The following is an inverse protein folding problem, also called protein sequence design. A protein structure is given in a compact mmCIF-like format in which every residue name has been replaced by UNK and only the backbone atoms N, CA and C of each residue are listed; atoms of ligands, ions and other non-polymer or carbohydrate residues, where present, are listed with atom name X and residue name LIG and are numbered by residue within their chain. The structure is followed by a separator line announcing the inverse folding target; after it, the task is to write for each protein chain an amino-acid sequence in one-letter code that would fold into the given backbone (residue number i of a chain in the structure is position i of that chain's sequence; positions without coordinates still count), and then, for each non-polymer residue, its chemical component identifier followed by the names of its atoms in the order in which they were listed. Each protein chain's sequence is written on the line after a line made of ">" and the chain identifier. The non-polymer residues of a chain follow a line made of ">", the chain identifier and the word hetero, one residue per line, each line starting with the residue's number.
data_IF_077409443780
#
_entry.id   IF_077409443780
#
_cell.length_a   1.000
_cell.length_b   1.000
_cell.length_c   1.000
_cell.angle_alpha   90.00
_cell.angle_beta   90.00
_cell.angle_gamma   90.00
#
_symmetry.space_group_name_H-M   'P 1'
#
loop_
_entity.id
_entity.type
_entity.pdbx_description
1 polymer ?
#
# COMPACT_ATOMS: atom_id res chain seq x y z
N UNK A 1 -50.27 -62.23 -15.04
CA UNK A 1 -49.52 -61.05 -14.31
C UNK A 1 -48.26 -61.11 -14.33
N UNK A 2 -47.42 -59.97 -15.47
CA UNK A 2 -46.16 -59.56 -15.37
C UNK A 2 -45.82 -58.76 -14.34
N UNK A 3 -44.71 -58.72 -14.29
CA UNK A 3 -44.24 -58.01 -12.81
C UNK A 3 -43.44 -56.46 -13.66
N UNK A 4 -43.64 -55.62 -12.87
CA UNK A 4 -42.98 -53.98 -13.65
C UNK A 4 -41.60 -54.03 -13.34
N UNK A 5 -41.32 -53.36 -14.67
CA UNK A 5 -39.53 -53.32 -14.52
C UNK A 5 -38.70 -52.78 -13.58
N UNK A 6 -37.76 -52.67 -13.07
CA UNK A 6 -37.35 -52.07 -11.86
C UNK A 6 -36.72 -50.91 -12.48
N UNK A 7 -36.90 -49.89 -11.34
CA UNK A 7 -36.91 -48.21 -11.52
C UNK A 7 -35.34 -48.70 -11.78
N UNK A 8 -35.04 -47.56 -12.84
CA UNK A 8 -33.83 -47.01 -13.00
C UNK A 8 -33.10 -46.02 -12.65
N UNK A 9 -31.68 -46.53 -11.63
CA UNK A 9 -30.87 -45.78 -10.80
C UNK A 9 -30.28 -44.48 -11.44
N UNK A 10 -30.88 -43.54 -10.75
CA UNK A 10 -30.69 -42.26 -11.10
C UNK A 10 -29.08 -42.11 -10.95
N UNK A 11 -27.85 -41.67 -11.65
CA UNK A 11 -27.11 -41.54 -11.51
C UNK A 11 -26.62 -40.27 -10.86
N UNK A 12 -25.33 -40.85 -10.20
CA UNK A 12 -25.00 -39.48 -8.73
C UNK A 12 -24.71 -38.00 -9.48
N UNK A 13 -25.38 -37.09 -8.70
CA UNK A 13 -25.01 -35.89 -9.64
C UNK A 13 -23.75 -35.36 -9.28
N UNK A 14 -22.94 -34.86 -10.14
CA UNK A 14 -21.89 -34.57 -10.08
C UNK A 14 -21.65 -33.50 -8.84
N UNK A 15 -20.93 -33.81 -7.65
CA UNK A 15 -20.94 -32.26 -6.33
C UNK A 15 -20.50 -30.99 -7.21
N UNK A 16 -21.68 -30.22 -6.88
CA UNK A 16 -22.36 -29.11 -7.45
C UNK A 16 -20.79 -28.04 -7.32
N UNK A 17 -20.52 -27.10 -7.91
CA UNK A 17 -18.97 -26.19 -7.19
C UNK A 17 -19.33 -25.78 -6.42
N UNK A 18 -18.10 -25.95 -5.59
CA UNK A 18 -18.15 -25.71 -4.17
C UNK A 18 -18.62 -24.10 -3.70
N UNK A 19 -19.93 -24.15 -3.27
CA UNK A 19 -19.83 -22.11 -3.01
C UNK A 19 -19.07 -21.52 -2.48
N UNK A 20 -18.65 -20.64 -3.49
CA UNK A 20 -17.24 -20.12 -3.23
C UNK A 20 -18.02 -18.85 -2.42
N UNK A 21 -17.68 -18.91 -1.25
CA UNK A 21 -18.20 -18.00 -0.29
C UNK A 21 -17.83 -16.46 -0.69
N UNK A 22 -18.93 -15.87 -0.98
CA UNK A 22 -18.85 -14.15 -1.19
C UNK A 22 -18.10 -13.48 -0.48
N UNK A 23 -16.81 -12.64 -1.17
CA UNK A 23 -16.41 -12.15 0.31
C UNK A 23 -16.97 -11.10 1.18
N UNK A 24 -18.17 -10.94 1.36
CA UNK A 24 -19.00 -10.03 2.04
C UNK A 24 -19.29 -10.58 2.96
N UNK A 25 -19.79 -12.07 2.99
CA UNK A 25 -19.63 -13.10 3.93
C UNK A 25 -18.99 -13.44 5.19
N UNK A 26 -17.45 -13.22 4.99
CA UNK A 26 -16.50 -13.42 5.39
C UNK A 26 -16.96 -11.96 6.81
N UNK A 27 -16.90 -10.66 6.17
CA UNK A 27 -17.29 -9.67 7.45
C UNK A 27 -18.79 -9.69 7.99
N UNK A 28 -19.41 -10.17 7.27
CA UNK A 28 -20.74 -10.82 8.29
C UNK A 28 -20.25 -11.82 9.60
N UNK A 29 -19.07 -12.22 9.02
CA UNK A 29 -18.39 -13.62 10.09
C UNK A 29 -17.70 -13.25 11.12
N UNK A 30 -16.93 -12.07 10.86
CA UNK A 30 -16.46 -11.36 11.48
C UNK A 30 -17.01 -10.41 13.05
N UNK A 31 -17.79 -9.67 11.75
CA UNK A 31 -19.01 -9.01 13.25
C UNK A 31 -19.15 -9.95 13.79
N UNK A 32 -19.97 -11.18 13.52
CA UNK A 32 -21.02 -11.99 14.15
C UNK A 32 -19.79 -12.71 15.25
N UNK A 33 -18.54 -12.53 15.38
CA UNK A 33 -17.69 -13.56 16.29
C UNK A 33 -17.32 -11.95 17.07
N UNK A 34 -18.18 -10.67 16.84
CA UNK A 34 -17.55 -9.65 17.84
C UNK A 34 -16.00 -9.00 17.81
N UNK A 35 -15.48 -9.22 16.58
CA UNK A 35 -14.45 -8.60 15.97
C UNK A 35 -14.20 -6.81 15.96
N UNK A 36 -13.50 -6.15 16.43
CA UNK A 36 -13.83 -4.88 16.34
C UNK A 36 -13.73 -4.31 15.30
N UNK A 37 -14.57 -3.50 14.97
CA UNK A 37 -14.62 -2.28 13.68
C UNK A 37 -12.94 -2.28 13.13
N UNK A 38 -12.42 -1.81 14.06
CA UNK A 38 -10.73 -1.84 13.23
C UNK A 38 -10.06 -2.66 12.63
N UNK A 39 -10.25 -3.73 13.08
CA UNK A 39 -9.66 -4.96 13.14
C UNK A 39 -10.21 -5.26 11.67
N UNK A 40 -11.86 -5.04 11.25
CA UNK A 40 -12.18 -5.63 9.95
C UNK A 40 -11.92 -4.61 8.89
N UNK A 41 -11.67 -3.49 8.92
CA UNK A 41 -11.37 -2.03 8.74
C UNK A 41 -9.77 -2.75 8.16
N UNK A 42 -8.88 -2.69 8.66
CA UNK A 42 -7.78 -3.38 8.59
C UNK A 42 -7.74 -4.59 7.68
N UNK A 43 -8.27 -5.81 8.24
CA UNK A 43 -8.77 -6.80 7.41
C UNK A 43 -9.26 -6.08 5.81
N UNK A 44 -9.89 -5.65 5.98
CA UNK A 44 -10.71 -4.98 4.49
C UNK A 44 -9.54 -4.74 3.69
N UNK A 45 -8.63 -3.75 3.88
CA UNK A 45 -6.88 -3.14 3.19
C UNK A 45 -6.69 -3.81 3.08
N UNK A 46 -6.51 -5.64 4.20
CA UNK A 46 -5.17 -5.85 3.73
C UNK A 46 -5.37 -7.26 2.59
N UNK A 47 -6.76 -7.70 2.50
CA UNK A 47 -7.30 -8.51 1.90
C UNK A 47 -7.33 -7.78 0.32
N UNK A 48 -7.61 -6.57 0.28
CA UNK A 48 -8.00 -5.49 -1.14
C UNK A 48 -8.71 -6.43 -2.23
N UNK A 49 -9.80 -6.81 -1.68
CA UNK A 49 -10.85 -7.85 -2.47
C UNK A 49 -12.10 -6.87 -3.16
N UNK A 50 -12.36 -6.76 -3.97
CA UNK A 50 -13.54 -6.20 -4.99
C UNK A 50 -14.94 -6.40 -4.48
N UNK A 51 -15.52 -5.95 -3.04
CA UNK A 51 -16.93 -6.03 -2.52
C UNK A 51 -17.47 -4.99 -3.98
N UNK A 52 -17.82 -6.01 -4.90
CA UNK A 52 -19.25 -5.84 -5.94
C UNK A 52 -20.79 -5.55 -4.96
N UNK A 53 -21.09 -5.13 -4.13
CA UNK A 53 -22.03 -5.13 -2.98
C UNK A 53 -23.50 -4.67 -4.18
N UNK A 54 -24.52 -5.50 -4.04
CA UNK A 54 -25.94 -5.32 -4.54
C UNK A 54 -26.71 -4.57 -3.54
N UNK A 55 -27.46 -3.83 -3.51
CA UNK A 55 -28.24 -3.27 -2.51
C UNK A 55 -28.90 -4.17 -1.37
N UNK A 56 -28.87 -5.09 -1.94
CA UNK A 56 -29.79 -6.40 -1.46
C UNK A 56 -28.60 -6.91 0.27
N UNK A 57 -27.43 -6.95 -0.63
CA UNK A 57 -25.99 -7.51 0.44
C UNK A 57 -26.01 -6.31 1.03
N UNK A 58 -26.51 -4.93 0.68
CA UNK A 58 -25.87 -3.69 1.46
C UNK A 58 -27.23 -3.78 3.15
N UNK A 59 -28.28 -4.35 2.61
CA UNK A 59 -29.01 -4.50 3.50
C UNK A 59 -28.98 -5.73 4.84
N UNK A 60 -28.50 -6.63 3.83
CA UNK A 60 -27.97 -7.42 4.90
C UNK A 60 -26.94 -7.42 5.87
N UNK A 61 -25.81 -6.81 5.28
CA UNK A 61 -25.29 -6.15 6.01
C UNK A 61 -25.13 -5.46 6.96
N UNK A 62 -25.68 -4.47 7.14
CA UNK A 62 -26.59 -3.45 7.92
C UNK A 62 -27.77 -4.31 8.61
N UNK A 63 -28.03 -5.11 8.41
CA UNK A 63 -29.49 -5.83 9.62
C UNK A 63 -28.16 -7.06 10.56
N UNK A 64 -26.93 -7.21 10.01
CA UNK A 64 -25.86 -7.63 11.22
C UNK A 64 -25.40 -6.88 12.05
N UNK A 65 -25.94 -5.42 11.96
CA UNK A 65 -25.06 -4.30 12.48
C UNK A 65 -23.75 -4.04 12.14
N UNK A 66 -23.74 -4.13 10.88
CA UNK A 66 -21.99 -3.95 10.49
C UNK A 66 -22.59 -2.18 10.10
N UNK A 67 -21.06 -1.03 10.17
CA UNK A 67 -21.50 0.06 10.50
C UNK A 67 -21.34 0.72 9.04
N UNK A 68 -21.72 2.10 8.77
CA UNK A 68 -21.40 2.99 7.97
C UNK A 68 -19.99 2.91 7.46
N UNK A 69 -19.14 3.18 7.76
CA UNK A 69 -17.84 3.62 8.35
C UNK A 69 -17.35 1.56 7.24
N UNK A 70 -17.78 0.89 7.78
CA UNK A 70 -17.05 -0.53 7.17
C UNK A 70 -17.72 -0.74 5.77
N UNK A 71 -19.17 -0.38 5.37
CA UNK A 71 -19.25 -0.61 3.99
C UNK A 71 -19.01 0.52 3.24
N UNK A 72 -18.84 1.29 3.71
CA UNK A 72 -17.86 2.31 2.77
C UNK A 72 -16.55 1.86 2.39
N UNK A 73 -15.80 1.23 3.55
CA UNK A 73 -14.20 0.69 2.99
C UNK A 73 -14.77 -0.45 2.23
N UNK A 74 -15.80 -1.55 2.52
CA UNK A 74 -15.89 -2.12 0.97
C UNK A 74 -16.62 -1.69 0.20
N UNK A 75 -17.24 -0.70 -0.33
CA UNK A 75 -17.44 -0.57 -1.41
C UNK A 75 -16.23 0.21 -2.60
N UNK A 76 -15.09 0.67 -1.28
CA UNK A 76 -13.99 1.30 -1.93
C UNK A 76 -12.78 0.49 -2.06
N UNK A 77 -12.85 -0.75 -1.27
CA UNK A 77 -12.13 -1.94 -1.43
C UNK A 77 -12.39 -2.47 -2.80
N UNK A 78 -11.34 -2.59 -3.95
CA UNK A 78 -11.51 -3.28 -4.83
C UNK A 78 -12.05 -2.36 -6.50
N UNK A 79 -12.50 -1.05 -6.15
CA UNK A 79 -12.30 -0.09 -6.76
C UNK A 79 -10.69 0.44 -6.76
N UNK A 80 -10.05 0.21 -8.37
CA UNK A 80 -9.18 1.25 -7.86
C UNK A 80 -9.31 2.29 -7.17
N UNK A 81 -8.88 2.50 -6.11
CA UNK A 81 -8.74 3.82 -5.38
C UNK A 81 -9.16 5.16 -6.50
N UNK A 82 -10.25 5.24 -6.84
CA UNK A 82 -10.32 6.53 -7.29
C UNK A 82 -9.95 7.27 -6.03
N UNK A 83 -9.05 7.29 -5.69
CA UNK A 83 -8.11 8.64 -5.04
C UNK A 83 -8.69 9.25 -6.25
N UNK A 84 -9.69 10.16 -6.12
CA UNK A 84 -9.72 11.58 -6.56
C UNK A 84 -9.35 11.26 -8.12
N UNK A 85 -10.38 10.83 -9.10
CA UNK A 85 -10.17 10.86 -10.83
C UNK A 85 -9.40 12.23 -10.77
N UNK A 86 -8.40 12.53 -10.13
CA UNK A 86 -7.41 13.55 -10.26
C UNK A 86 -6.76 12.69 -11.41
N UNK A 87 -6.27 13.92 -12.46
CA UNK A 87 -5.15 13.71 -13.17
C UNK A 87 -4.30 12.29 -13.46
N UNK A 88 -4.75 11.64 -14.63
CA UNK A 88 -3.48 10.47 -14.62
C UNK A 88 -2.22 10.77 -13.80
N UNK A 89 -1.76 10.50 -12.81
CA UNK A 89 -0.36 10.46 -12.27
C UNK A 89 0.79 10.65 -13.12
N UNK A 90 0.70 11.69 -13.36
CA UNK A 90 1.83 12.59 -14.20
C UNK A 90 2.89 11.00 -14.50
N UNK A 91 2.77 10.65 -15.55
CA UNK A 91 4.21 9.38 -15.53
C UNK A 91 5.39 9.83 -15.13
N UNK A 92 5.96 11.07 -15.30
CA UNK A 92 6.58 11.42 -14.71
C UNK A 92 6.97 12.92 -13.62
N UNK A 93 7.84 12.49 -12.56
CA UNK A 93 7.25 13.05 -11.13
C UNK A 93 9.04 14.06 -10.73
N UNK A 94 9.24 14.92 -10.49
CA UNK A 94 10.29 15.43 -9.89
C UNK A 94 10.79 16.14 -8.62
N UNK A 95 11.43 15.65 -7.84
CA UNK A 95 11.69 16.34 -6.55
C UNK A 95 12.75 16.81 -6.55
N UNK A 96 12.56 17.98 -6.62
CA UNK A 96 14.25 18.83 -6.44
C UNK A 96 14.84 18.99 -5.01
N UNK A 97 15.90 19.09 -4.73
CA UNK A 97 16.76 19.77 -3.28
C UNK A 97 16.50 18.45 -2.65
N UNK A 98 16.03 16.88 -2.49
CA UNK A 98 16.65 16.16 -2.13
C UNK A 98 17.97 15.86 -1.23
N UNK A 99 18.37 15.71 -0.18
CA UNK A 99 19.87 15.06 0.21
C UNK A 99 19.78 13.45 0.51
N UNK A 100 20.75 13.15 -0.65
CA UNK A 100 21.28 11.30 -0.25
C UNK A 100 22.00 11.04 0.33
N UNK A 101 21.49 10.53 1.25
CA UNK A 101 22.21 9.86 2.57
C UNK A 101 23.08 8.70 2.43
N UNK A 102 24.04 9.13 2.53
CA UNK A 102 25.58 8.45 2.67
C UNK A 102 25.53 7.36 3.56
N UNK A 103 26.23 6.07 2.95
CA UNK A 103 26.19 5.20 3.94
C UNK A 103 26.89 5.05 5.15
N UNK A 104 27.20 5.76 6.22
CA UNK A 104 27.55 6.12 7.34
C UNK A 104 26.70 6.28 8.38
N UNK A 105 27.72 5.39 9.59
CA UNK A 105 27.21 5.16 10.81
C UNK A 105 26.59 6.08 11.58
N UNK A 106 26.64 6.96 11.50
CA UNK A 106 26.12 8.36 12.43
C UNK A 106 24.89 10.07 11.54
N UNK A 107 24.17 9.73 12.11
CA UNK A 107 22.71 10.34 11.76
C UNK A 107 23.27 11.90 11.64
N UNK A 108 24.43 12.63 12.07
CA UNK A 108 24.92 13.78 12.38
C UNK A 108 25.57 14.21 11.44
N UNK A 109 25.78 14.18 10.40
CA UNK A 109 26.32 14.83 8.80
C UNK A 109 25.64 14.52 7.66
N UNK A 110 23.89 14.97 7.76
CA UNK A 110 23.79 15.97 6.26
C UNK A 110 24.80 16.60 5.38
N UNK A 111 26.33 16.11 5.20
CA UNK A 111 26.38 16.97 4.17
C UNK A 111 25.56 17.76 3.21
N UNK A 112 25.35 19.17 3.14
CA UNK A 112 24.82 19.43 1.87
C UNK A 112 24.98 19.36 0.58
N UNK A 113 26.16 18.54 0.18
CA UNK A 113 27.05 18.71 -0.71
C UNK A 113 26.44 17.40 -1.61
N UNK A 114 25.13 16.34 -1.19
CA UNK A 114 24.35 15.46 -1.57
C UNK A 114 22.98 15.93 -2.03
N UNK A 115 22.58 16.95 -2.14
CA UNK A 115 22.00 17.76 -2.86
C UNK A 115 21.81 17.60 -4.31
N UNK A 116 20.71 16.60 -4.05
CA UNK A 116 20.32 16.26 -5.71
C UNK A 116 18.81 16.13 -6.31
N UNK A 117 18.77 15.78 -7.80
CA UNK A 117 17.14 15.71 -8.10
C UNK A 117 17.24 14.34 -8.11
N UNK A 118 16.15 13.87 -7.89
CA UNK A 118 15.14 12.56 -8.30
C UNK A 118 14.07 13.14 -9.02
N UNK A 119 14.57 11.77 -9.97
CA UNK A 119 12.69 11.76 -11.09
C UNK A 119 12.53 10.62 -11.32
N UNK A 120 11.61 10.51 -11.33
CA UNK A 120 10.45 9.34 -11.84
C UNK A 120 9.65 9.32 -13.07
N UNK A 121 10.84 8.71 -14.06
CA UNK A 121 9.78 8.59 -15.08
C UNK A 121 9.37 7.30 -16.12
N UNK A 122 8.11 7.38 -15.89
CA UNK A 122 7.32 5.68 -16.12
C UNK A 122 7.82 4.87 -15.17
N UNK A 123 8.32 4.18 -15.27
CA UNK A 123 9.16 2.73 -14.10
C UNK A 123 10.49 2.79 -13.78
N UNK A 124 11.11 3.96 -14.25
CA UNK A 124 12.28 3.97 -13.84
C UNK A 124 12.64 5.42 -12.86
N UNK A 125 13.46 5.55 -12.00
CA UNK A 125 13.91 5.96 -10.96
C UNK A 125 15.49 6.38 -10.89
N UNK A 126 15.44 7.59 -11.46
CA UNK A 126 16.89 8.48 -11.72
C UNK A 126 17.27 9.39 -10.42
N UNK A 127 18.16 9.19 -10.48
CA UNK A 127 18.97 10.30 -9.30
C UNK A 127 19.94 11.19 -9.83
N UNK A 128 19.98 12.22 -10.02
CA UNK A 128 20.82 12.98 -10.04
C UNK A 128 21.72 13.95 -8.99
N UNK A 129 22.74 13.50 -8.94
CA UNK A 129 23.57 14.23 -7.59
C UNK A 129 24.32 15.43 -8.11
N UNK A 130 24.97 16.01 -7.22
CA UNK A 130 25.95 17.29 -7.81
C UNK A 130 26.74 16.71 -8.29
N UNK A 131 27.87 15.72 -7.38
CA UNK A 131 28.70 14.70 -8.65
C UNK A 131 27.99 14.06 -9.43
N UNK A 132 28.25 14.31 -10.58
CA UNK A 132 27.88 13.17 -11.69
C UNK A 132 28.08 11.56 -11.84
N UNK A 133 29.25 11.63 -10.87
CA UNK A 133 29.84 10.28 -10.93
C UNK A 133 28.66 9.62 -9.86
N UNK A 134 28.07 10.19 -8.69
CA UNK A 134 26.96 9.65 -7.94
C UNK A 134 25.44 9.26 -8.56
N UNK A 135 25.93 9.64 -9.86
CA UNK A 135 24.06 9.50 -10.84
C UNK A 135 23.95 8.06 -10.56
N UNK A 136 22.73 7.65 -10.40
CA UNK A 136 22.31 6.02 -10.83
C UNK A 136 21.02 6.10 -11.31
N UNK A 137 20.39 5.18 -11.86
CA UNK A 137 18.65 4.77 -12.12
C UNK A 137 18.48 3.66 -11.66
N UNK A 138 17.42 3.49 -11.84
CA UNK A 138 17.09 2.05 -11.02
C UNK A 138 15.54 2.22 -11.89
N UNK A 139 15.17 0.83 -12.05
CA UNK A 139 13.52 0.30 -12.43
C UNK A 139 13.18 0.01 -10.71
N UNK A 140 11.69 0.48 -10.79
CA UNK A 140 10.57 0.43 -9.84
C UNK A 140 10.45 -1.18 -9.95
N UNK A 141 10.58 -1.97 -10.93
CA UNK A 141 10.70 -3.34 -10.60
C UNK A 141 11.44 -4.37 -10.01
N UNK A 142 12.78 -3.22 -9.79
CA UNK A 142 13.78 -3.96 -8.93
C UNK A 142 13.51 -3.38 -7.66
N UNK A 143 13.15 -2.74 -7.39
CA UNK A 143 12.50 -2.38 -5.84
C UNK A 143 11.72 -3.35 -4.76
N UNK A 144 11.99 -3.56 -3.92
CA UNK A 144 11.46 -4.45 -3.22
C UNK A 144 10.65 -4.25 -2.12
N UNK A 145 11.48 -2.77 -1.47
CA UNK A 145 10.61 -1.87 -0.34
C UNK A 145 10.65 -0.83 -0.74
N UNK A 146 9.68 0.12 -0.43
CA UNK A 146 9.75 1.43 0.04
C UNK A 146 9.61 2.10 1.39
N UNK A 147 10.43 2.46 2.35
CA UNK A 147 10.51 2.82 3.49
C UNK A 147 10.33 4.24 3.77
N UNK A 148 9.87 4.78 5.30
CA UNK A 148 10.13 5.71 5.64
C UNK A 148 10.96 5.67 7.44
N UNK A 149 11.87 6.43 6.94
CA UNK A 149 12.84 6.28 8.28
C UNK A 149 11.83 7.33 9.51
N UNK A 150 11.07 7.29 10.72
CA UNK A 150 9.89 8.19 11.27
C UNK A 150 10.72 8.47 12.52
N UNK A 151 10.17 9.53 13.30
CA UNK A 151 10.89 9.90 14.83
C UNK A 151 9.06 9.60 15.07
N UNK A 152 9.13 8.68 15.56
CA UNK A 152 8.02 7.96 16.54
C UNK A 152 7.64 9.17 18.14
N UNK A 153 7.27 9.97 18.54
CA UNK A 153 7.03 10.65 19.53
C UNK A 153 5.17 11.10 19.24
N UNK A 154 4.72 10.62 20.78
CA UNK A 154 3.00 10.99 21.10
C UNK A 154 2.97 12.17 20.31
N UNK A 155 2.17 12.23 19.63
CA UNK A 155 1.55 13.30 19.26
C UNK A 155 2.20 13.78 17.70
N UNK A 156 3.14 13.17 17.18
CA UNK A 156 3.79 13.66 16.28
C UNK A 156 4.80 12.50 15.25
N UNK A 157 4.09 12.08 14.47
CA UNK A 157 4.48 11.29 13.04
C UNK A 157 5.79 11.48 12.35
N UNK A 158 6.92 12.63 12.80
CA UNK A 158 8.09 12.88 11.16
C UNK A 158 8.91 12.21 10.98
N UNK A 159 8.19 11.92 9.58
CA UNK A 159 9.36 11.08 8.74
C UNK A 159 10.74 11.64 7.95
N UNK A 160 11.59 11.51 8.24
CA UNK A 160 12.93 12.31 7.92
C UNK A 160 12.92 11.55 6.58
N UNK A 161 13.47 10.50 6.39
CA UNK A 161 14.14 9.78 5.29
C UNK A 161 13.24 9.10 4.65
N UNK A 162 12.93 9.01 3.17
CA UNK A 162 12.62 8.18 2.41
C UNK A 162 13.38 7.17 1.96
N UNK A 163 13.35 5.68 1.79
CA UNK A 163 14.16 4.61 1.73
C UNK A 163 13.38 3.93 0.53
N UNK A 164 14.64 3.29 -0.51
CA UNK A 164 14.20 2.56 -1.54
C UNK A 164 15.37 1.29 -1.02
N UNK A 165 14.86 0.13 -1.17
CA UNK A 165 15.63 -1.12 -1.03
C UNK A 165 15.32 -2.25 -2.12
N UNK A 166 16.27 -2.12 -2.97
CA UNK A 166 16.67 -3.17 -4.18
C UNK A 166 15.90 -4.84 -3.50
N UNK A 167 15.49 -5.98 -4.48
CA UNK A 167 15.78 -7.08 -4.26
C UNK A 167 17.79 -7.98 -4.26
N UNK A 168 18.07 -6.90 -4.91
CA UNK A 168 19.55 -7.16 -4.52
C UNK A 168 20.24 -6.62 -3.27
N UNK A 169 19.36 -6.01 -2.25
CA UNK A 169 19.78 -5.53 -1.08
C UNK A 169 20.14 -4.20 -1.19
N UNK A 170 20.90 -3.52 -2.25
CA UNK A 170 21.11 -2.12 -1.97
C UNK A 170 19.46 -1.14 -1.30
N UNK A 171 20.36 -0.45 -1.09
CA UNK A 171 19.59 0.60 -0.20
C UNK A 171 20.10 1.88 -0.38
N UNK A 172 18.92 3.03 -0.59
CA UNK A 172 19.25 4.02 -1.30
C UNK A 172 18.24 5.07 -0.02
N UNK A 173 18.53 6.03 0.40
CA UNK A 173 17.90 7.18 1.75
C UNK A 173 18.19 8.72 0.32
N UNK A 174 16.81 9.07 1.37
CA UNK A 174 16.98 10.17 0.51
C UNK A 174 15.90 11.24 1.99
N UNK A 175 16.74 12.55 1.98
CA UNK A 175 15.91 13.53 3.02
C UNK A 175 15.98 14.86 2.65
N UNK A 176 14.92 15.76 3.64
CA UNK A 176 14.63 16.81 3.18
C UNK A 176 15.85 17.45 4.06
N UNK A 177 16.68 18.27 3.21
CA UNK A 177 17.69 19.35 3.79
C UNK A 177 17.52 19.77 5.01
N UNK A 178 16.14 20.60 5.15
CA UNK A 178 15.55 21.28 6.08
C UNK A 178 15.18 20.24 7.39
N UNK A 179 15.41 19.47 7.21
CA UNK A 179 14.73 18.40 8.95
C UNK A 179 15.02 18.33 9.81
N UNK A 180 15.87 19.53 9.95
CA UNK A 180 16.38 19.96 11.36
C UNK A 180 15.32 20.96 11.92
N UNK A 181 14.67 21.42 10.96
CA UNK A 181 13.96 23.04 11.11
C UNK A 181 12.12 22.10 11.54
N UNK A 182 11.85 20.72 11.47
CA UNK A 182 10.72 19.89 10.87
C UNK A 182 10.19 20.07 10.07
N UNK A 183 11.18 20.70 8.92
CA UNK A 183 10.31 20.31 7.24
C UNK A 183 10.60 19.36 7.03
N UNK A 184 10.17 18.15 6.29
CA UNK A 184 10.04 17.33 5.88
C UNK A 184 8.75 17.17 4.33
N UNK A 185 9.05 17.90 3.73
CA UNK A 185 8.05 18.23 2.66
C UNK A 185 8.21 17.42 1.25
N UNK A 186 9.50 17.36 1.22
CA UNK A 186 10.45 16.85 -0.09
C UNK A 186 9.85 15.40 0.11
N UNK A 187 10.32 14.72 1.39
CA UNK A 187 9.86 13.16 2.06
C UNK A 187 8.65 12.60 1.47
N UNK A 188 7.59 13.40 2.32
CA UNK A 188 6.04 13.44 2.51
C UNK A 188 5.66 13.22 0.93
N UNK A 189 6.28 14.35 -0.02
CA UNK A 189 5.98 14.95 -1.58
C UNK A 189 6.08 13.40 -2.52
N UNK A 190 7.40 13.18 -2.17
CA UNK A 190 7.87 12.09 -2.80
C UNK A 190 7.41 10.68 -2.49
N UNK A 191 7.46 9.91 -0.96
CA UNK A 191 6.32 8.99 -0.59
C UNK A 191 5.44 8.97 -0.67
N UNK A 192 3.98 10.13 -0.88
CA UNK A 192 3.11 10.06 -1.68
C UNK A 192 2.50 9.84 -3.22
N UNK A 193 3.46 10.27 -3.75
CA UNK A 193 3.75 9.88 -5.42
C UNK A 193 3.97 8.50 -5.02
N UNK A 194 5.12 8.06 -4.72
CA UNK A 194 5.63 6.48 -5.10
C UNK A 194 4.01 5.28 -4.69
N UNK A 195 3.16 5.49 -3.26
CA UNK A 195 2.31 5.22 -3.19
C UNK A 195 1.29 5.25 -3.85
N UNK A 196 0.79 6.31 -4.93
CA UNK A 196 -0.03 6.65 -5.65
C UNK A 196 0.00 5.84 -7.38
N UNK A 197 1.65 6.29 -7.44
CA UNK A 197 2.00 5.55 -8.60
C UNK A 197 2.39 4.13 -8.63
N UNK A 198 2.84 3.61 -7.85
CA UNK A 198 3.05 2.09 -7.47
C UNK A 198 2.52 1.46 -6.28
N UNK A 199 1.00 1.71 -6.40
CA UNK A 199 0.32 0.70 -5.03
C UNK A 199 0.57 -0.54 -5.32
N UNK A 200 1.68 -1.48 -5.72
CA UNK A 200 1.87 -2.88 -5.49
C UNK A 200 3.36 -2.93 -5.05
N UNK A 201 3.99 -1.69 -4.65
CA UNK A 201 5.20 -1.86 -3.78
C UNK A 201 4.64 -2.01 -2.74
N UNK A 202 5.83 -2.78 -1.82
CA UNK A 202 5.72 -2.84 0.00
C UNK A 202 6.00 -1.81 0.85
N UNK A 203 5.39 -1.36 1.22
CA UNK A 203 5.81 0.56 1.83
C UNK A 203 5.89 -0.04 3.33
N UNK A 204 6.57 0.20 4.15
CA UNK A 204 6.90 0.13 5.26
C UNK A 204 7.27 1.51 6.54
N UNK A 205 7.16 1.27 7.40
CA UNK A 205 7.67 2.55 8.52
C UNK A 205 9.00 1.99 9.46
N UNK A 206 9.96 3.02 9.45
CA UNK A 206 10.99 2.46 10.04
C UNK A 206 11.10 3.40 11.30
N UNK A 207 10.97 3.31 12.87
CA UNK A 207 11.33 3.82 13.95
C UNK A 207 13.11 4.40 13.52
N UNK A 208 13.15 5.63 13.80
CA UNK A 208 14.33 5.88 14.18
C UNK A 208 15.25 5.12 15.82
N UNK A 209 15.91 4.81 15.97
CA UNK A 209 15.99 4.36 17.40
C UNK A 209 16.93 5.55 17.92
N UNK A 210 15.83 5.92 18.98
CA UNK A 210 16.59 7.06 19.44
C UNK A 210 18.31 6.78 20.13
N UNK A 211 18.79 7.53 19.37
CA UNK A 211 20.29 7.25 20.14
C UNK A 211 20.51 8.56 21.21
#
# INVERSE_FOLDING_TARGET
>A
MTPPPPAAAVPPQPPGPASATRPYQDVIRLKQAGLSEEFILNKIRADNVNYQLTTAEILELRAVGVSETVLQAMMRSGQPTAATAGAPVARRAEFNGLARVGKGFLVFGTSTKNIGRMVVDGETVTWYDADPKKNFSLYVKNVKEIFNTCVLRPGQNLCLELGLVTYTGEEFRFRDPGWKNGDNHLVTEATNYFRQAFPMLFFSQRAVSEL
#
